data_IF_979085850080
#
_entry.id   IF_979085850080
#
_cell.length_a   1.000
_cell.length_b   1.000
_cell.length_c   1.000
_cell.angle_alpha   90.00
_cell.angle_beta   90.00
_cell.angle_gamma   90.00
#
_symmetry.space_group_name_H-M   'P 1'
#
loop_
_entity.id
_entity.type
_entity.pdbx_description
1 polymer ?
#
# COMPACT_ATOMS: atom_id res chain seq x y z
N UNK A 1 2.44 -4.82 5.15
CA UNK A 1 4.04 -5.45 4.89
C UNK A 1 3.68 -5.84 3.78
N UNK A 2 5.25 -6.07 3.36
CA UNK A 2 5.91 -6.32 1.82
C UNK A 2 5.92 -8.06 1.58
N UNK A 3 5.51 -8.88 0.34
CA UNK A 3 5.50 -9.87 0.18
C UNK A 3 6.58 -10.54 0.60
N UNK A 4 7.75 -10.26 0.69
CA UNK A 4 8.61 -10.72 1.13
C UNK A 4 8.94 -11.26 2.93
N UNK A 5 8.50 -10.54 3.27
CA UNK A 5 8.07 -10.45 4.83
C UNK A 5 6.98 -12.19 5.30
N UNK A 6 6.28 -11.80 4.50
CA UNK A 6 4.82 -13.22 4.88
C UNK A 6 5.81 -14.66 5.27
N UNK A 7 6.80 -15.17 4.33
CA UNK A 7 7.49 -16.36 5.40
C UNK A 7 7.57 -16.45 6.50
N UNK A 8 8.07 -15.18 6.73
CA UNK A 8 9.16 -15.14 8.28
C UNK A 8 7.42 -14.95 9.44
N UNK A 9 6.87 -14.42 9.03
CA UNK A 9 5.21 -13.82 9.67
C UNK A 9 4.66 -15.85 9.55
N UNK A 10 4.38 -16.44 8.73
CA UNK A 10 3.96 -17.97 8.67
C UNK A 10 4.46 -18.96 9.15
N UNK A 11 5.58 -18.47 9.59
CA UNK A 11 6.90 -19.68 10.29
C UNK A 11 6.70 -19.03 11.42
N UNK A 12 6.16 -17.88 12.48
CA UNK A 12 6.36 -18.07 13.09
C UNK A 12 5.41 -18.45 14.85
N UNK A 13 6.12 -19.03 15.73
CA UNK A 13 5.56 -19.75 16.91
C UNK A 13 5.15 -19.10 18.26
N UNK A 14 4.64 -19.21 18.68
CA UNK A 14 3.69 -18.99 20.25
C UNK A 14 5.44 -19.21 20.99
N UNK A 15 4.94 -18.79 22.44
CA UNK A 15 5.95 -19.41 23.92
C UNK A 15 5.68 -20.76 24.07
N UNK A 16 4.45 -21.73 23.47
CA UNK A 16 4.35 -22.85 23.39
C UNK A 16 4.61 -23.91 22.06
N UNK A 17 5.19 -23.54 20.83
CA UNK A 17 5.64 -24.13 20.01
C UNK A 17 4.30 -23.87 19.05
N UNK A 18 3.33 -23.68 19.04
CA UNK A 18 1.92 -23.49 18.79
C UNK A 18 2.46 -22.52 16.92
N UNK A 19 1.66 -22.51 15.94
CA UNK A 19 2.08 -21.35 15.09
C UNK A 19 0.79 -20.30 15.77
N UNK A 20 1.81 -19.35 15.40
CA UNK A 20 1.26 -17.93 16.01
C UNK A 20 0.20 -16.82 15.03
N UNK A 21 0.61 -17.88 13.52
CA UNK A 21 0.19 -17.08 12.37
C UNK A 21 -1.39 -17.80 12.32
N UNK A 22 -2.25 -16.98 12.35
CA UNK A 22 -3.40 -17.50 12.07
C UNK A 22 -4.26 -17.20 10.55
N UNK A 23 -4.54 -18.39 9.46
CA UNK A 23 -4.45 -17.55 8.15
C UNK A 23 -6.21 -16.60 8.53
N UNK A 24 -6.10 -16.13 7.06
CA UNK A 24 -7.88 -15.37 6.95
C UNK A 24 -8.57 -16.53 6.72
N UNK A 25 -8.54 -17.06 5.88
CA UNK A 25 -9.77 -18.72 5.84
C UNK A 25 -10.02 -19.25 6.96
N UNK A 26 -9.71 -19.13 8.08
CA UNK A 26 -9.97 -19.47 9.42
C UNK A 26 -11.11 -18.63 9.81
N UNK A 27 -10.96 -17.14 9.39
CA UNK A 27 -12.30 -16.43 10.75
C UNK A 27 -12.31 -15.58 8.95
N UNK A 28 -12.65 -15.67 8.25
CA UNK A 28 -13.05 -14.90 7.05
C UNK A 28 -15.07 -14.69 7.14
N UNK A 29 -15.31 -16.38 7.37
CA UNK A 29 -17.02 -16.85 7.88
C UNK A 29 -17.56 -15.81 8.84
N UNK A 30 -16.80 -15.35 9.57
CA UNK A 30 -17.71 -14.09 10.84
C UNK A 30 -17.01 -13.17 10.77
N UNK A 31 -16.41 -12.29 10.24
CA UNK A 31 -15.52 -10.78 9.84
C UNK A 31 -15.41 -10.70 8.82
N UNK A 32 -15.32 -9.14 8.99
CA UNK A 32 -15.24 -8.26 7.80
C UNK A 32 -13.49 -8.46 7.19
N UNK A 33 -13.42 -8.91 6.33
CA UNK A 33 -12.30 -8.78 5.91
C UNK A 33 -11.51 -7.47 5.21
N UNK A 34 -10.28 -7.06 5.24
CA UNK A 34 -9.74 -6.01 4.46
C UNK A 34 -9.28 -6.71 3.15
N UNK A 35 -8.81 -5.83 2.27
CA UNK A 35 -8.62 -6.05 1.13
C UNK A 35 -7.05 -6.11 0.79
N UNK A 36 -6.44 -7.28 0.72
CA UNK A 36 -4.99 -8.01 0.63
C UNK A 36 -4.84 -8.02 2.00
N UNK A 37 -5.94 -9.07 2.71
CA UNK A 37 -5.55 -9.57 4.34
C UNK A 37 -5.28 -10.50 3.89
N UNK A 38 -4.30 -11.09 4.59
CA UNK A 38 -3.77 -12.73 4.30
C UNK A 38 -3.80 -13.64 6.00
N UNK A 39 -3.87 -13.03 6.79
CA UNK A 39 -4.25 -14.07 8.01
C UNK A 39 -4.07 -12.60 9.14
N UNK A 40 -3.81 -13.32 10.47
CA UNK A 40 -3.58 -12.54 11.81
C UNK A 40 -2.26 -13.02 12.61
N UNK A 41 -1.45 -12.70 13.21
CA UNK A 41 -0.98 -12.70 14.46
C UNK A 41 -1.31 -11.73 15.60
N UNK A 42 -2.13 -12.44 16.69
CA UNK A 42 -2.39 -12.30 18.00
C UNK A 42 -3.97 -11.28 17.41
N UNK A 43 -2.81 -9.89 17.94
CA UNK A 43 -3.93 -8.80 17.99
C UNK A 43 -4.14 -8.28 16.12
N UNK A 44 -2.82 -8.20 15.89
CA UNK A 44 -2.86 -7.58 14.07
C UNK A 44 -2.79 -8.46 13.29
N UNK A 45 -3.76 -7.97 12.78
CA UNK A 45 -3.99 -8.11 10.83
C UNK A 45 -3.32 -7.56 9.97
N UNK A 46 -2.93 -8.65 9.56
CA UNK A 46 -1.55 -8.61 8.44
C UNK A 46 -2.03 -8.54 6.86
N UNK A 47 -1.79 -7.46 6.09
CA UNK A 47 -2.10 -6.60 5.08
C UNK A 47 -1.09 -6.57 4.41
N UNK A 48 -0.87 -7.43 3.15
CA UNK A 48 -0.07 -7.46 2.20
C UNK A 48 0.27 -6.29 1.12
N UNK A 49 1.32 -5.45 0.98
CA UNK A 49 0.84 -4.69 -0.37
C UNK A 49 2.25 -4.70 -0.85
N UNK A 50 2.02 -5.64 -2.15
CA UNK A 50 3.25 -5.77 -3.17
C UNK A 50 4.23 -5.06 -3.25
N UNK A 51 3.51 -3.95 -3.52
CA UNK A 51 4.41 -1.99 -3.79
C UNK A 51 5.04 -1.81 -2.81
N UNK A 52 5.20 -2.18 -1.52
CA UNK A 52 5.63 -1.61 -0.37
C UNK A 52 7.20 -1.34 -0.48
N UNK A 53 7.53 -0.18 -0.63
CA UNK A 53 9.11 0.28 -0.52
C UNK A 53 9.87 -0.84 0.18
N UNK A 54 11.21 -0.98 -0.24
CA UNK A 54 12.24 -1.53 0.80
C UNK A 54 13.06 -0.29 0.28
N UNK A 55 14.53 -0.53 1.42
CA UNK A 55 15.45 -0.18 1.32
C UNK A 55 16.55 -1.35 1.05
N UNK A 56 17.11 -1.42 -0.46
CA UNK A 56 17.73 -2.30 -1.06
C UNK A 56 19.37 -1.37 -0.07
N UNK A 57 20.01 -2.87 -0.20
CA UNK A 57 20.94 -2.80 0.20
C UNK A 57 21.53 -1.85 1.83
N UNK A 58 20.64 -1.19 2.65
CA UNK A 58 20.56 -0.69 3.70
C UNK A 58 20.75 -0.87 5.07
N UNK A 59 21.17 -2.30 5.07
CA UNK A 59 21.56 -3.44 6.10
C UNK A 59 22.65 -3.81 6.51
N UNK A 60 22.82 -4.68 7.46
CA UNK A 60 24.54 -5.13 7.23
C UNK A 60 24.51 -6.30 6.44
N UNK A 61 25.90 -6.62 6.35
CA UNK A 61 26.10 -7.67 6.04
C UNK A 61 25.66 -9.19 6.59
N UNK A 62 24.91 -9.94 6.60
CA UNK A 62 24.55 -11.67 7.08
C UNK A 62 25.05 -12.19 6.14
N UNK A 63 26.26 -13.16 7.07
CA UNK A 63 26.89 -13.98 5.99
C UNK A 63 26.11 -15.87 6.67
N UNK A 64 25.72 -15.20 7.83
CA UNK A 64 24.95 -16.52 8.65
C UNK A 64 23.15 -17.03 8.45
N UNK A 65 22.46 -16.20 7.76
CA UNK A 65 21.62 -16.38 7.20
C UNK A 65 21.29 -15.77 5.74
N UNK A 66 20.36 -16.84 5.22
CA UNK A 66 19.98 -16.26 3.74
C UNK A 66 18.92 -15.69 3.51
N UNK A 67 18.99 -14.20 3.64
CA UNK A 67 18.15 -13.04 3.82
C UNK A 67 18.27 -12.30 1.92
N UNK A 68 17.41 -11.22 1.57
CA UNK A 68 17.66 -10.65 0.30
C UNK A 68 18.25 -9.86 0.77
N UNK A 69 19.26 -9.71 -0.27
CA UNK A 69 20.90 -8.74 -0.58
C UNK A 69 20.77 -8.05 -1.87
N UNK A 70 20.78 -6.69 -1.80
CA UNK A 70 21.55 -6.59 -3.07
C UNK A 70 23.10 -5.41 -2.59
N UNK A 71 23.91 -5.72 -3.11
CA UNK A 71 25.67 -5.67 -3.29
C UNK A 71 26.29 -6.11 -1.81
N UNK A 72 25.72 -7.33 -1.47
CA UNK A 72 26.02 -7.74 -0.19
C UNK A 72 25.97 -7.18 1.23
N UNK A 73 24.50 -6.36 1.02
CA UNK A 73 24.20 -6.14 2.11
C UNK A 73 22.52 -6.43 2.00
N UNK A 74 22.20 -6.74 3.61
CA UNK A 74 20.88 -7.10 3.63
C UNK A 74 19.80 -5.82 3.13
N UNK A 75 18.63 -6.11 2.33
CA UNK A 75 17.80 -5.45 2.29
C UNK A 75 17.06 -5.20 3.08
N UNK A 76 16.63 -4.27 3.67
CA UNK A 76 15.54 -3.99 4.34
C UNK A 76 14.46 -3.33 4.47
N UNK A 77 13.62 -4.11 5.07
CA UNK A 77 11.86 -3.78 4.69
C UNK A 77 11.40 -3.21 5.85
N UNK A 78 10.05 -2.56 5.95
CA UNK A 78 9.10 -1.76 7.09
C UNK A 78 8.18 -2.71 6.74
N UNK A 79 7.67 -2.65 8.54
CA UNK A 79 6.94 -3.32 8.62
C UNK A 79 6.18 -2.02 9.33
N UNK A 80 4.83 -1.69 8.59
CA UNK A 80 4.33 -0.60 9.28
C UNK A 80 3.11 -1.17 9.74
N UNK A 81 2.78 -0.38 11.49
CA UNK A 81 1.65 -0.64 11.82
C UNK A 81 1.01 0.49 12.35
N UNK A 82 -0.48 0.40 11.96
CA UNK A 82 -1.29 1.62 11.93
C UNK A 82 -2.16 1.35 12.63
N UNK A 83 -2.91 1.67 13.47
CA UNK A 83 -3.99 1.84 14.64
C UNK A 83 -5.03 2.60 13.67
N UNK A 84 -6.58 2.52 14.65
CA UNK A 84 -7.41 3.35 13.77
C UNK A 84 -7.41 5.09 13.87
N UNK A 85 -8.03 6.08 13.17
CA UNK A 85 -8.01 6.72 13.32
C UNK A 85 -6.74 7.46 13.08
N UNK A 86 -5.40 6.51 12.32
CA UNK A 86 -4.16 7.19 12.49
C UNK A 86 -4.00 8.13 10.86
N UNK A 87 -4.51 7.84 10.62
CA UNK A 87 -4.14 8.69 8.83
C UNK A 87 -5.95 8.68 8.21
N UNK A 88 -5.64 10.22 7.40
CA UNK A 88 -7.38 10.28 6.82
C UNK A 88 -6.43 10.77 5.17
N UNK A 89 -7.15 10.42 4.24
CA UNK A 89 -7.06 10.86 3.03
C UNK A 89 -8.17 12.30 2.65
N UNK A 90 -8.01 13.26 2.56
CA UNK A 90 -8.90 14.38 1.86
C UNK A 90 -8.84 14.56 0.20
N UNK A 91 -10.28 14.13 0.28
CA UNK A 91 -11.04 14.54 -0.79
C UNK A 91 -11.39 15.79 -1.38
N UNK A 92 -10.76 16.75 -2.29
CA UNK A 92 -11.13 17.86 -2.50
C UNK A 92 -12.92 18.44 -3.06
N UNK A 93 -13.41 18.67 -2.50
CA UNK A 93 -15.14 19.49 -2.83
C UNK A 93 -14.65 20.09 -3.82
N UNK A 94 -15.50 20.00 -5.39
CA UNK A 94 -15.58 21.00 -6.39
C UNK A 94 -17.17 20.85 -6.64
N UNK A 95 -17.30 22.47 -6.94
CA UNK A 95 -18.54 22.12 -7.28
C UNK A 95 -19.73 21.68 -6.87
N UNK A 96 -19.59 21.94 -5.37
CA UNK A 96 -20.48 21.32 -4.07
C UNK A 96 -20.62 20.16 -4.11
N UNK A 97 -19.64 18.97 -4.95
CA UNK A 97 -19.95 17.40 -4.35
C UNK A 97 -18.33 17.05 -4.47
N UNK A 98 -18.29 15.96 -3.44
CA UNK A 98 -16.59 15.46 -3.11
C UNK A 98 -16.82 14.62 -4.23
N UNK A 99 -15.60 15.06 -5.71
CA UNK A 99 -15.50 14.58 -6.19
C UNK A 99 -13.73 13.88 -6.20
N UNK A 100 -13.38 12.94 -6.41
CA UNK A 100 -12.05 12.26 -6.17
C UNK A 100 -11.11 12.78 -7.40
N UNK A 101 -11.81 12.08 -8.56
CA UNK A 101 -11.35 12.80 -10.26
C UNK A 101 -12.38 13.26 -11.07
N UNK A 102 -12.22 13.71 -11.93
CA UNK A 102 -12.91 14.47 -13.06
C UNK A 102 -11.90 13.57 -14.27
N UNK A 103 -13.10 13.29 -14.89
CA UNK A 103 -12.76 12.85 -16.59
C UNK A 103 -13.22 13.69 -17.56
N UNK A 104 -12.64 14.37 -18.19
CA UNK A 104 -12.97 15.61 -19.26
C UNK A 104 -12.94 15.13 -20.94
N UNK A 105 -13.41 14.50 -21.61
CA UNK A 105 -13.71 14.07 -23.30
C UNK A 105 -13.85 14.93 -23.63
N UNK A 106 -13.44 15.31 -25.02
CA UNK A 106 -13.92 16.36 -25.87
C UNK A 106 -13.65 15.36 -27.15
N UNK A 107 -14.50 14.73 -27.45
CA UNK A 107 -14.71 14.26 -29.08
C UNK A 107 -14.26 15.31 -30.31
N UNK A 108 -13.80 14.69 -31.20
CA UNK A 108 -13.40 15.78 -32.53
C UNK A 108 -14.37 16.23 -33.12
N UNK A 109 -14.63 17.16 -33.77
CA UNK A 109 -15.65 17.76 -34.06
C UNK A 109 -16.09 19.26 -34.15
N UNK A 110 -16.57 20.07 -35.00
CA UNK A 110 -16.85 21.40 -34.40
C UNK A 110 -16.93 22.20 -33.30
N UNK A 111 -17.52 21.30 -32.57
CA UNK A 111 -17.54 21.84 -30.87
C UNK A 111 -16.07 21.88 -30.20
N UNK A 112 -15.41 21.74 -31.06
CA UNK A 112 -13.80 21.51 -30.65
C UNK A 112 -12.66 22.17 -31.36
N UNK A 113 -13.51 23.01 -32.66
CA UNK A 113 -12.66 24.04 -33.31
C UNK A 113 -12.19 25.01 -32.53
N UNK A 114 -11.05 25.40 -32.62
CA UNK A 114 -10.36 26.86 -31.94
C UNK A 114 -9.51 27.47 -33.38
N UNK A 115 -8.62 28.64 -32.83
CA UNK A 115 -7.73 29.45 -34.00
C UNK A 115 -6.60 28.27 -34.03
N UNK A 116 -5.74 27.37 -33.47
CA UNK A 116 -5.25 26.74 -33.55
C UNK A 116 -5.82 25.27 -34.49
N UNK A 117 -6.70 24.95 -34.50
CA UNK A 117 -8.09 23.95 -35.18
C UNK A 117 -9.10 23.87 -35.69
N UNK A 118 -9.11 24.80 -36.56
CA UNK A 118 -10.25 25.53 -37.49
C UNK A 118 -12.02 24.64 -37.76
N UNK A 119 -10.68 23.14 -38.20
CA UNK A 119 -11.56 21.96 -39.09
C UNK A 119 -12.33 21.66 -37.29
N UNK A 120 -11.52 21.33 -36.38
CA UNK A 120 -11.44 20.43 -35.48
C UNK A 120 -11.22 19.18 -35.29
N UNK A 121 -9.79 18.61 -35.94
CA UNK A 121 -9.93 17.27 -36.34
C UNK A 121 -9.52 16.76 -34.58
N UNK A 122 -8.69 17.49 -34.28
CA UNK A 122 -8.11 17.13 -32.55
C UNK A 122 -9.59 16.92 -31.77
N UNK A 123 -9.37 15.88 -30.81
CA UNK A 123 -9.83 15.69 -29.64
C UNK A 123 -8.70 15.98 -28.81
N UNK A 124 -9.50 16.32 -27.37
CA UNK A 124 -8.63 15.84 -26.33
C UNK A 124 -9.32 14.70 -24.87
N UNK A 125 -8.50 14.25 -24.65
CA UNK A 125 -8.81 13.60 -23.09
C UNK A 125 -8.23 14.28 -22.09
N UNK A 126 -8.64 14.70 -20.57
CA UNK A 126 -7.80 14.86 -19.40
C UNK A 126 -8.35 14.51 -18.42
N UNK A 127 -7.82 14.49 -17.47
CA UNK A 127 -8.38 13.36 -16.48
C UNK A 127 -7.60 14.45 -15.07
N UNK A 128 -8.33 14.83 -14.19
CA UNK A 128 -8.17 15.73 -13.13
C UNK A 128 -8.39 15.06 -11.85
N UNK A 129 -7.69 15.02 -10.90
CA UNK A 129 -7.65 14.12 -9.44
C UNK A 129 -7.46 15.10 -8.47
N UNK A 130 -7.84 14.92 -7.54
CA UNK A 130 -7.03 15.45 -6.36
C UNK A 130 -7.14 14.78 -5.24
N UNK A 131 -5.60 14.77 -4.74
CA UNK A 131 -5.61 14.32 -3.67
C UNK A 131 -4.49 14.78 -2.46
N UNK A 132 -5.36 14.24 -1.04
CA UNK A 132 -4.40 14.91 -0.36
C UNK A 132 -4.01 13.26 1.21
N UNK A 133 -3.12 13.63 1.89
CA UNK A 133 -2.88 12.96 3.26
C UNK A 133 -2.61 13.25 4.26
N UNK A 134 -3.17 13.70 5.46
CA UNK A 134 -2.58 13.90 6.67
C UNK A 134 -2.88 12.89 7.88
N UNK A 135 -1.87 12.64 8.14
CA UNK A 135 -1.87 11.82 9.69
C UNK A 135 -2.60 12.77 10.92
N UNK A 136 -3.31 12.06 11.16
CA UNK A 136 -3.97 12.97 12.09
C UNK A 136 -3.68 12.29 13.65
N UNK A 137 -3.41 11.09 13.96
CA UNK A 137 -2.47 10.78 15.00
C UNK A 137 -1.49 10.08 15.01
N UNK A 138 -0.16 10.15 14.74
CA UNK A 138 1.36 9.85 14.81
C UNK A 138 1.74 9.02 15.68
N UNK A 139 0.94 9.59 16.73
CA UNK A 139 1.23 7.84 18.16
C UNK A 139 0.83 6.61 17.92
N UNK A 140 -0.04 6.82 16.65
CA UNK A 140 -0.95 5.19 16.41
C UNK A 140 -0.20 4.72 15.07
N UNK A 141 1.08 5.69 14.52
CA UNK A 141 1.43 4.77 13.71
C UNK A 141 3.37 4.32 14.23
N UNK A 142 3.50 2.95 13.77
CA UNK A 142 4.62 2.84 13.96
C UNK A 142 5.57 2.04 12.55
N UNK A 143 6.39 2.17 12.44
CA UNK A 143 7.41 1.70 11.71
C UNK A 143 8.59 1.15 11.81
N UNK A 144 8.51 -0.28 11.75
CA UNK A 144 9.17 -1.63 12.45
C UNK A 144 10.29 -1.44 10.90
N UNK A 145 11.57 -1.76 11.25
CA UNK A 145 12.70 -2.35 9.88
C UNK A 145 13.45 -3.24 10.28
N UNK A 146 13.23 -4.10 9.17
CA UNK A 146 13.63 -5.55 9.44
C UNK A 146 13.99 -6.35 7.79
N UNK A 147 14.76 -7.22 7.92
CA UNK A 147 15.29 -7.64 7.43
C UNK A 147 14.15 -9.39 6.68
N UNK A 148 14.60 -9.30 5.31
CA UNK A 148 13.51 -10.66 4.98
C UNK A 148 14.86 -11.66 4.75
N UNK A 149 14.28 -13.01 5.70
CA UNK A 149 14.56 -14.25 5.10
C UNK A 149 14.30 -14.59 3.76
N UNK A 150 14.76 -15.59 3.29
CA UNK A 150 15.07 -16.18 1.54
C UNK A 150 14.32 -17.35 1.85
#
# INVERSE_FOLDING_TARGET
>A
IGSELLPTFKAMKDLHNNAAFISVEKYAAGGTTLVGEVGSVDQFRLVVVPEMMKWAGAGVADATNATYETNGLCDVFPILVVGDESFTTIGFQTDGKSVKFKITHKAPGEATADRTDPYGETGFMSIKWYYGFMALRPERIALIKTAAKL
#
